data_IF_161617838994
#
_entry.id   IF_161617838994
#
_cell.length_a   1.000
_cell.length_b   1.000
_cell.length_c   1.000
_cell.angle_alpha   90.00
_cell.angle_beta   90.00
_cell.angle_gamma   90.00
#
_symmetry.space_group_name_H-M   'P 1'
#
loop_
_entity.id
_entity.type
_entity.pdbx_description
1 polymer ?
#
# COMPACT_ATOMS: atom_id res chain seq x y z
N UNK A 1 14.28 52.33 40.86
CA UNK A 1 14.92 52.18 41.36
C UNK A 1 15.04 50.09 41.62
N UNK A 2 16.06 49.37 41.14
CA UNK A 2 16.82 49.39 40.13
C UNK A 2 17.17 47.96 39.73
N UNK A 3 16.98 47.65 38.08
CA UNK A 3 17.82 47.47 37.46
C UNK A 3 18.50 45.84 37.95
N UNK A 4 18.55 44.85 36.86
CA UNK A 4 18.86 44.10 36.85
C UNK A 4 20.61 44.02 36.35
N UNK A 5 21.29 42.73 36.48
CA UNK A 5 22.47 42.25 35.37
C UNK A 5 23.45 40.92 35.84
N UNK A 6 22.93 39.80 35.95
CA UNK A 6 23.76 39.60 34.51
C UNK A 6 25.26 38.54 35.20
N UNK A 7 24.75 37.76 35.20
CA UNK A 7 25.68 36.50 35.89
C UNK A 7 26.85 36.07 34.47
N UNK A 8 28.29 36.89 34.78
CA UNK A 8 29.46 36.54 34.33
C UNK A 8 30.25 35.64 34.62
N UNK A 9 30.32 34.72 34.07
CA UNK A 9 31.16 33.31 33.86
C UNK A 9 32.31 33.85 33.53
N UNK A 10 33.56 33.62 34.42
CA UNK A 10 34.86 34.19 34.03
C UNK A 10 35.36 32.99 33.32
N UNK A 11 35.68 32.71 32.19
CA UNK A 11 36.56 32.17 31.32
C UNK A 11 37.89 31.96 31.99
N UNK A 12 38.85 31.02 32.82
CA UNK A 12 39.92 30.81 32.54
C UNK A 12 40.78 29.95 31.99
N UNK A 13 41.79 31.00 31.34
CA UNK A 13 42.49 30.46 29.89
C UNK A 13 42.83 29.23 29.89
N UNK A 14 43.36 28.88 28.90
CA UNK A 14 43.97 27.38 29.15
C UNK A 14 45.29 27.79 27.68
N UNK A 15 46.32 27.88 28.43
CA UNK A 15 47.85 27.72 28.39
C UNK A 15 47.98 27.32 27.37
N UNK A 16 48.52 27.01 26.22
CA UNK A 16 48.96 26.17 24.74
C UNK A 16 49.77 24.98 25.26
N UNK A 17 49.39 23.65 25.46
CA UNK A 17 50.21 22.34 24.35
C UNK A 17 48.76 21.38 24.06
N UNK A 18 49.49 20.83 23.10
CA UNK A 18 48.71 19.51 22.34
C UNK A 18 47.78 19.41 21.04
N UNK A 19 47.90 20.79 20.13
CA UNK A 19 47.16 21.17 19.10
C UNK A 19 47.41 19.72 17.80
N UNK A 20 46.80 18.77 17.88
CA UNK A 20 46.51 18.11 16.65
C UNK A 20 46.10 16.76 16.94
N UNK A 21 45.62 16.08 18.18
CA UNK A 21 44.50 14.93 18.06
C UNK A 21 43.78 14.99 18.77
N UNK A 22 42.98 16.04 19.46
CA UNK A 22 41.51 15.69 19.67
C UNK A 22 40.83 16.06 19.27
N UNK A 23 40.85 17.43 18.30
CA UNK A 23 39.80 18.05 17.73
C UNK A 23 39.63 17.33 16.37
N UNK A 24 40.10 16.61 15.88
CA UNK A 24 39.75 15.37 15.02
C UNK A 24 38.72 14.52 15.17
N UNK A 25 38.51 13.62 16.74
CA UNK A 25 37.76 12.53 17.01
C UNK A 25 36.25 13.27 17.60
N UNK A 26 36.25 14.56 17.92
CA UNK A 26 35.45 15.29 18.28
C UNK A 26 34.61 15.98 17.15
N UNK A 27 34.88 16.00 16.05
CA UNK A 27 34.39 16.69 14.92
C UNK A 27 34.27 15.30 14.17
N UNK A 28 34.72 13.87 13.92
CA UNK A 28 34.30 12.83 13.42
C UNK A 28 32.90 12.13 14.62
N UNK A 29 32.74 12.29 15.53
CA UNK A 29 31.67 12.06 16.52
C UNK A 29 30.57 12.68 16.01
N UNK A 30 30.51 14.11 15.84
CA UNK A 30 29.53 15.12 15.31
C UNK A 30 29.12 14.68 14.08
N UNK A 31 30.03 14.40 13.44
CA UNK A 31 29.96 14.40 11.88
C UNK A 31 29.31 12.55 11.44
N UNK A 32 29.67 11.69 12.43
CA UNK A 32 29.46 10.66 12.34
C UNK A 32 27.36 10.35 13.27
N UNK A 33 27.54 11.43 14.21
CA UNK A 33 26.57 11.07 14.76
C UNK A 33 25.06 12.03 14.04
N UNK A 34 25.31 13.25 13.17
CA UNK A 34 24.85 13.79 11.87
C UNK A 34 24.38 12.76 10.88
N UNK A 35 24.56 11.90 10.65
CA UNK A 35 24.99 10.45 9.68
C UNK A 35 24.01 9.73 9.87
N UNK A 36 23.85 9.50 11.67
CA UNK A 36 23.29 8.05 11.84
C UNK A 36 21.84 8.52 12.25
N UNK A 37 21.47 9.92 12.77
CA UNK A 37 20.25 10.46 12.89
C UNK A 37 19.20 10.64 11.56
N UNK A 38 19.20 10.81 10.74
CA UNK A 38 18.69 10.36 9.27
C UNK A 38 18.31 8.87 8.99
N UNK A 39 18.12 8.01 10.31
CA UNK A 39 17.05 6.81 9.76
C UNK A 39 16.05 7.32 9.12
N UNK A 40 15.56 7.61 7.65
CA UNK A 40 14.72 7.63 7.49
C UNK A 40 13.88 6.68 7.39
N UNK A 41 12.79 6.53 8.71
CA UNK A 41 11.72 5.60 8.32
C UNK A 41 11.23 4.94 7.02
N UNK A 42 11.07 3.60 6.30
CA UNK A 42 11.33 3.39 4.91
C UNK A 42 9.51 3.37 4.90
N UNK A 43 8.74 4.21 5.39
CA UNK A 43 7.15 4.20 5.78
C UNK A 43 6.83 5.32 6.74
N UNK A 44 5.42 5.88 6.05
CA UNK A 44 4.92 6.71 7.10
C UNK A 44 4.52 6.79 8.40
N UNK A 45 5.18 7.13 9.60
CA UNK A 45 4.85 7.06 10.67
C UNK A 45 3.23 7.28 11.38
N UNK A 46 3.09 8.33 10.54
CA UNK A 46 1.75 8.97 10.81
C UNK A 46 0.30 7.83 10.37
N UNK A 47 1.36 6.89 9.18
CA UNK A 47 0.00 6.07 9.15
C UNK A 47 -0.12 4.49 9.78
N UNK A 48 0.58 4.69 10.82
CA UNK A 48 1.14 3.24 11.34
C UNK A 48 0.23 2.77 12.36
N UNK A 49 -0.33 1.83 11.96
CA UNK A 49 -0.93 1.60 13.12
C UNK A 49 -0.80 0.59 14.29
N UNK A 50 -0.56 1.44 15.40
CA UNK A 50 0.17 0.58 16.67
C UNK A 50 -0.72 -0.26 17.57
N UNK A 51 -2.08 0.13 17.40
CA UNK A 51 -2.75 -1.45 17.69
C UNK A 51 -4.39 -1.25 17.62
N UNK A 52 -5.07 -2.24 16.89
CA UNK A 52 -6.78 -2.17 16.84
C UNK A 52 -7.24 -2.52 17.99
N UNK A 53 -8.11 -1.77 18.61
CA UNK A 53 -9.33 -1.87 19.68
C UNK A 53 -9.82 -3.81 19.59
N UNK A 54 -9.36 -4.99 20.44
CA UNK A 54 -9.20 -5.76 20.69
C UNK A 54 -8.60 -6.54 19.78
N UNK A 55 -7.21 -6.47 19.37
CA UNK A 55 -6.56 -7.32 18.07
C UNK A 55 -5.37 -8.37 18.99
N UNK A 56 -5.73 -9.24 18.47
CA UNK A 56 -4.72 -10.14 19.70
C UNK A 56 -3.34 -9.86 18.93
N UNK A 57 -2.34 -10.03 19.81
CA UNK A 57 -0.85 -9.69 19.89
C UNK A 57 -0.21 -10.43 18.38
N UNK A 58 0.69 -9.33 17.38
CA UNK A 58 1.27 -10.10 16.07
C UNK A 58 2.57 -9.25 15.90
N UNK A 59 3.14 -9.94 14.97
CA UNK A 59 4.56 -9.37 14.92
C UNK A 59 4.69 -8.37 13.53
N UNK A 60 4.03 -8.15 12.51
CA UNK A 60 3.91 -7.27 11.51
C UNK A 60 3.37 -6.07 11.71
N UNK A 61 3.56 -5.28 11.33
CA UNK A 61 3.14 -3.88 10.84
C UNK A 61 1.91 -3.68 10.31
N UNK A 62 1.58 -2.57 10.02
CA UNK A 62 0.02 -2.25 9.76
C UNK A 62 -0.28 -0.78 9.31
N UNK A 63 -0.34 -0.21 8.38
CA UNK A 63 -0.73 0.83 8.08
C UNK A 63 -2.09 1.75 7.75
N UNK A 64 -2.70 2.24 8.06
CA UNK A 64 -4.05 2.90 7.28
C UNK A 64 -3.95 4.30 6.97
N UNK A 65 -4.56 5.03 6.29
CA UNK A 65 -4.31 6.50 5.86
C UNK A 65 -4.87 6.92 4.35
N UNK A 66 -4.03 7.99 4.13
CA UNK A 66 -5.11 8.21 3.07
C UNK A 66 -4.08 8.58 1.82
N UNK A 67 -4.91 8.52 0.37
CA UNK A 67 -3.54 9.16 -0.39
C UNK A 67 -4.42 9.97 -1.70
N UNK A 68 -4.21 11.32 -1.46
CA UNK A 68 -4.80 11.79 -2.24
C UNK A 68 -4.56 11.68 -4.14
N UNK A 69 -5.74 11.30 -4.51
CA UNK A 69 -5.37 11.17 -6.16
C UNK A 69 -6.44 12.50 -6.71
N UNK A 70 -6.69 13.46 -5.86
CA UNK A 70 -7.28 14.60 -6.94
C UNK A 70 -6.88 15.30 -5.96
N UNK A 71 -6.14 16.51 -5.87
CA UNK A 71 -5.90 17.62 -5.03
C UNK A 71 -6.62 18.26 -4.71
N UNK A 72 -7.34 19.32 -6.14
CA UNK A 72 -8.32 20.09 -6.62
C UNK A 72 -9.69 19.84 -6.54
N UNK A 73 -9.84 18.89 -6.28
CA UNK A 73 -11.57 18.86 -5.85
C UNK A 73 -11.63 18.10 -4.72
N UNK A 74 -10.65 17.51 -3.90
CA UNK A 74 -10.33 16.99 -2.49
C UNK A 74 -10.66 15.98 -2.54
N UNK A 75 -9.96 14.74 -3.59
CA UNK A 75 -10.23 13.51 -3.44
C UNK A 75 -9.42 12.99 -3.15
N UNK A 76 -9.96 11.26 -2.23
CA UNK A 76 -8.31 10.93 -1.31
C UNK A 76 -9.19 9.62 -1.06
N UNK A 77 -8.38 8.50 -1.59
CA UNK A 77 -8.53 6.87 -1.08
C UNK A 77 -7.65 6.35 0.22
N UNK A 78 -8.87 6.39 1.09
CA UNK A 78 -8.10 5.31 2.26
C UNK A 78 -7.76 4.33 1.67
N UNK A 79 -6.71 3.96 2.35
CA UNK A 79 -6.25 2.42 2.63
C UNK A 79 -5.91 1.36 3.74
N UNK A 80 -5.87 0.56 3.73
CA UNK A 80 -5.46 -0.54 4.95
C UNK A 80 -3.76 -1.16 4.40
N UNK A 81 -3.11 -1.39 5.05
CA UNK A 81 -2.12 -2.31 4.54
C UNK A 81 -1.64 -2.98 5.68
N UNK A 82 -1.21 -3.88 5.56
CA UNK A 82 -0.40 -5.04 6.39
C UNK A 82 0.36 -5.82 5.54
N UNK A 83 1.26 -5.43 6.56
CA UNK A 83 2.92 -6.83 6.10
C UNK A 83 2.55 -8.47 6.10
N UNK A 84 3.46 -8.94 5.68
CA UNK A 84 3.27 -9.87 5.50
C UNK A 84 4.36 -10.93 6.74
N UNK A 85 3.67 -11.70 7.36
CA UNK A 85 3.65 -12.06 8.91
C UNK A 85 5.37 -12.34 9.27
N UNK A 86 6.20 -13.04 7.92
CA UNK A 86 7.17 -13.23 7.83
C UNK A 86 8.09 -12.56 6.37
N UNK A 87 9.33 -12.19 7.30
CA UNK A 87 10.07 -11.70 6.25
C UNK A 87 9.80 -10.62 4.99
N UNK A 88 8.57 -9.77 5.93
CA UNK A 88 7.98 -8.68 4.85
C UNK A 88 8.58 -8.18 3.47
N UNK A 89 9.66 -7.59 3.99
CA UNK A 89 11.16 -6.87 2.94
C UNK A 89 11.58 -8.06 1.91
N UNK A 90 10.75 -9.14 1.59
CA UNK A 90 10.83 -10.58 0.63
C UNK A 90 9.81 -10.91 -0.21
N UNK A 91 9.01 -10.10 0.41
CA UNK A 91 7.26 -10.62 0.32
C UNK A 91 7.01 -10.46 -1.05
N UNK A 92 6.05 -10.18 -1.78
CA UNK A 92 5.20 -9.52 -3.00
C UNK A 92 4.60 -8.12 -2.21
N UNK A 93 3.69 -7.45 -2.84
CA UNK A 93 2.67 -6.89 -2.94
C UNK A 93 1.23 -7.55 -3.48
N UNK A 94 0.09 -7.60 -2.88
CA UNK A 94 -0.78 -7.64 -3.72
C UNK A 94 -1.89 -6.80 -3.05
N UNK A 95 -2.31 -5.99 -3.99
CA UNK A 95 -3.49 -5.55 -3.99
C UNK A 95 -4.73 -5.89 -4.08
N UNK A 96 -5.65 -5.50 -2.95
CA UNK A 96 -7.28 -6.44 -3.05
C UNK A 96 -8.35 -5.28 -3.54
N UNK A 97 -9.23 -5.74 -4.26
CA UNK A 97 -10.44 -4.93 -4.18
C UNK A 97 -11.38 -5.47 -4.56
N UNK A 98 -12.58 -5.39 -3.74
CA UNK A 98 -14.13 -5.88 -3.95
C UNK A 98 -14.98 -4.96 -4.86
N UNK A 99 -16.00 -5.58 -5.15
CA UNK A 99 -16.22 -5.40 -6.58
C UNK A 99 -17.70 -4.66 -5.87
N UNK A 100 -18.98 -5.28 -5.82
CA UNK A 100 -20.41 -3.75 -6.08
C UNK A 100 -20.42 -3.76 -7.51
N UNK A 101 -20.63 -2.64 -8.31
CA UNK A 101 -19.71 -1.70 -7.03
C UNK A 101 -19.79 -1.29 -5.98
N UNK A 102 -18.73 -0.76 -5.88
CA UNK A 102 -19.11 0.35 -4.52
C UNK A 102 -19.42 0.07 -2.72
N UNK A 103 -18.41 -1.65 -2.77
CA UNK A 103 -18.64 -2.45 -2.02
C UNK A 103 -16.61 -2.41 -1.14
N UNK A 104 -16.44 -2.25 0.32
CA UNK A 104 -15.45 -1.86 1.00
C UNK A 104 -14.25 -2.93 1.02
N UNK A 105 -13.51 -2.69 0.31
CA UNK A 105 -11.96 -4.15 0.39
C UNK A 105 -12.20 -4.22 2.13
N UNK A 106 -12.13 -2.95 2.67
CA UNK A 106 -11.90 -3.41 4.44
C UNK A 106 -12.98 -4.19 5.18
N UNK A 107 -14.09 -3.90 4.45
CA UNK A 107 -15.13 -5.03 5.13
C UNK A 107 -15.55 -6.03 4.20
N UNK A 108 -15.52 -6.03 3.35
CA UNK A 108 -15.20 -7.53 2.48
C UNK A 108 -13.76 -8.30 2.88
N UNK A 109 -12.63 -7.48 2.04
CA UNK A 109 -11.14 -8.47 1.77
C UNK A 109 -10.54 -8.55 3.15
N UNK A 110 -10.70 -6.99 3.82
CA UNK A 110 -9.66 -7.08 5.26
C UNK A 110 -10.15 -7.89 6.50
N UNK A 111 -11.40 -7.62 6.45
CA UNK A 111 -11.94 -8.28 7.49
C UNK A 111 -13.06 -9.63 7.51
N UNK A 112 -13.29 -9.72 5.97
CA UNK A 112 -14.22 -11.07 6.60
C UNK A 112 -13.77 -12.18 5.52
N UNK A 113 -12.38 -11.60 4.76
CA UNK A 113 -12.31 -12.59 3.59
C UNK A 113 -10.96 -13.37 4.55
N UNK A 114 -9.72 -12.38 3.95
CA UNK A 114 -8.84 -13.49 3.74
C UNK A 114 -7.41 -12.36 3.94
N UNK A 115 -7.95 -10.94 5.08
CA UNK A 115 -7.12 -10.17 5.91
C UNK A 115 -6.83 -11.02 6.99
N UNK A 116 -6.18 -10.53 8.32
CA UNK A 116 -4.86 -11.02 8.89
C UNK A 116 -6.16 -11.40 10.22
N UNK A 117 -7.25 -10.74 10.56
CA UNK A 117 -7.75 -10.69 11.65
C UNK A 117 -9.66 -10.67 10.57
N UNK A 118 -10.46 -11.43 11.34
CA UNK A 118 -11.51 -11.41 11.82
C UNK A 118 -12.97 -10.54 12.53
N UNK A 119 -13.42 -10.22 12.47
CA UNK A 119 -14.84 -8.96 13.70
C UNK A 119 -14.92 -10.33 14.42
N UNK A 120 -14.94 -10.90 16.16
CA UNK A 120 -15.72 -11.47 16.76
C UNK A 120 -17.23 -11.33 16.82
N UNK A 121 -18.19 -12.29 17.01
CA UNK A 121 -19.49 -12.47 16.50
C UNK A 121 -20.09 -11.52 17.57
N UNK A 122 -19.54 -10.61 18.27
CA UNK A 122 -20.31 -9.34 19.78
C UNK A 122 -19.65 -7.93 19.13
N UNK A 123 -19.02 -8.10 17.69
CA UNK A 123 -18.29 -6.91 17.28
C UNK A 123 -17.19 -6.23 18.27
N UNK A 124 -17.25 -7.11 19.45
CA UNK A 124 -16.01 -5.82 20.31
C UNK A 124 -14.78 -6.27 20.26
N UNK A 125 -13.79 -7.03 19.90
CA UNK A 125 -12.78 -7.43 19.38
C UNK A 125 -12.75 -7.61 17.89
N UNK A 126 -11.23 -8.95 17.72
CA UNK A 126 -10.89 -9.10 16.64
C UNK A 126 -10.15 -10.57 17.09
N UNK A 127 -10.34 -11.81 16.04
CA UNK A 127 -9.56 -12.74 16.21
C UNK A 127 -8.51 -13.23 15.19
N UNK A 128 -7.60 -13.56 15.11
CA UNK A 128 -6.72 -13.86 13.92
C UNK A 128 -7.53 -14.77 12.64
N UNK A 129 -7.37 -14.81 11.34
CA UNK A 129 -7.13 -15.44 10.87
C UNK A 129 -6.30 -16.96 10.36
N UNK A 130 -6.46 -17.69 10.66
CA UNK A 130 -5.28 -18.63 10.51
C UNK A 130 -4.80 -18.72 9.19
N UNK A 131 -6.02 -18.74 8.14
CA UNK A 131 -5.72 -18.89 6.49
C UNK A 131 -5.56 -17.35 6.26
N UNK A 132 -4.85 -16.45 6.89
CA UNK A 132 -4.93 -14.98 5.78
C UNK A 132 -3.66 -15.24 4.88
N UNK A 133 -3.97 -13.94 3.94
CA UNK A 133 -3.22 -13.77 2.44
C UNK A 133 -1.67 -13.00 2.97
N UNK A 134 -1.88 -12.63 4.53
CA UNK A 134 -0.78 -11.91 4.73
C UNK A 134 0.54 -12.94 5.48
N UNK A 135 0.19 -14.56 5.32
CA UNK A 135 1.03 -14.91 5.35
C UNK A 135 2.28 -15.50 4.29
N UNK A 136 1.73 -15.02 3.12
CA UNK A 136 2.88 -15.54 1.67
C UNK A 136 2.67 -14.08 1.12
N UNK A 137 1.64 -12.66 1.34
CA UNK A 137 2.50 -11.62 0.53
C UNK A 137 1.76 -10.66 1.61
N UNK A 138 2.87 -8.83 1.56
CA UNK A 138 1.91 -7.87 1.98
C UNK A 138 0.80 -7.16 1.21
N UNK A 139 -0.36 -6.89 2.23
CA UNK A 139 -1.43 -7.51 1.40
C UNK A 139 -2.05 -5.56 1.52
N UNK A 140 -2.40 -4.99 0.49
CA UNK A 140 -2.72 -3.39 -0.06
C UNK A 140 -4.46 -3.77 0.20
N UNK A 141 -5.42 -2.75 1.30
CA UNK A 141 -6.34 -2.99 0.60
C UNK A 141 -6.76 -1.78 0.37
N UNK A 142 -7.73 -1.23 -0.55
CA UNK A 142 -8.06 -0.04 -0.78
C UNK A 142 -9.67 0.36 -1.05
N UNK A 143 -9.77 1.22 -0.60
CA UNK A 143 -11.45 1.77 -0.29
C UNK A 143 -11.81 2.28 -1.97
N UNK A 144 -12.12 2.17 -2.76
CA UNK A 144 -12.40 2.42 -4.02
C UNK A 144 -13.45 2.04 -4.88
N UNK A 145 -14.35 3.14 -5.59
CA UNK A 145 -13.55 4.79 -5.70
C UNK A 145 -14.17 5.48 -4.71
N UNK A 146 -13.67 6.71 -5.07
CA UNK A 146 -14.50 7.92 -4.05
C UNK A 146 -15.85 7.58 -3.12
N UNK A 147 -16.00 7.84 -2.47
CA UNK A 147 -17.59 7.18 -1.61
C UNK A 147 -17.69 5.74 -1.12
N UNK A 148 -16.95 5.20 -1.06
CA UNK A 148 -16.84 3.86 -0.72
C UNK A 148 -16.15 3.85 0.37
N UNK A 149 -16.78 3.11 1.46
CA UNK A 149 -16.70 3.61 3.11
C UNK A 149 -15.54 4.64 3.66
N UNK A 150 -14.22 4.58 3.57
CA UNK A 150 -13.90 6.21 4.05
C UNK A 150 -13.47 7.08 3.32
N UNK A 151 -13.05 6.22 1.67
CA UNK A 151 -12.87 7.51 0.58
C UNK A 151 -14.03 8.39 0.48
N UNK A 152 -13.44 9.73 0.30
CA UNK A 152 -14.03 10.78 -0.24
C UNK A 152 -13.57 11.71 -1.27
N UNK A 153 -14.71 12.64 -1.57
CA UNK A 153 -14.30 13.79 -2.28
C UNK A 153 -14.47 14.81 -1.94
N UNK A 154 -13.97 16.06 -1.96
CA UNK A 154 -14.85 17.38 -1.35
C UNK A 154 -15.73 17.98 -2.20
N UNK A 155 -15.75 17.40 -3.19
CA UNK A 155 -16.63 18.03 -5.01
C UNK A 155 -18.21 16.96 -5.32
N UNK A 156 -19.04 16.69 -5.16
CA UNK A 156 -20.44 16.40 -5.31
C UNK A 156 -20.22 15.53 -6.31
N UNK A 157 -19.90 16.08 -8.07
CA UNK A 157 -19.54 15.56 -9.01
C UNK A 157 -19.08 14.04 -8.89
N UNK A 158 -17.71 14.26 -8.41
CA UNK A 158 -16.56 12.80 -7.97
C UNK A 158 -17.60 11.67 -7.95
N UNK A 159 -18.58 11.50 -7.12
CA UNK A 159 -19.35 10.23 -6.70
C UNK A 159 -20.36 9.88 -7.93
N UNK A 160 -20.08 10.59 -9.08
CA UNK A 160 -20.71 10.14 -10.29
C UNK A 160 -19.13 9.27 -11.02
N UNK A 161 -19.40 8.27 -10.46
CA UNK A 161 -17.90 7.31 -11.15
C UNK A 161 -18.12 6.26 -11.95
N UNK A 162 -17.29 5.63 -13.11
CA UNK A 162 -17.10 5.10 -13.98
C UNK A 162 -15.88 3.72 -13.90
N UNK A 163 -15.60 3.11 -14.81
CA UNK A 163 -14.59 2.18 -14.48
C UNK A 163 -13.31 2.62 -15.12
N UNK A 164 -13.38 3.66 -16.30
CA UNK A 164 -12.34 4.39 -16.49
C UNK A 164 -11.78 5.33 -16.00
N UNK A 165 -12.70 6.16 -14.57
CA UNK A 165 -12.35 7.09 -13.51
C UNK A 165 -11.98 6.20 -12.98
N UNK A 166 -12.33 5.03 -12.61
CA UNK A 166 -11.51 4.32 -11.21
C UNK A 166 -10.32 3.84 -11.14
N UNK A 167 -10.02 3.46 -12.60
CA UNK A 167 -8.70 3.22 -13.19
C UNK A 167 -7.79 4.39 -13.07
N UNK A 168 -8.16 4.72 -13.24
CA UNK A 168 -7.06 5.98 -13.66
C UNK A 168 -6.99 6.67 -11.80
N UNK A 169 -8.14 6.58 -11.01
CA UNK A 169 -7.52 7.18 -9.79
C UNK A 169 -6.61 6.24 -9.14
N UNK A 170 -7.19 5.02 -9.13
CA UNK A 170 -5.94 3.82 -8.87
C UNK A 170 -4.59 3.77 -9.08
N UNK A 171 -4.40 4.37 -10.48
CA UNK A 171 -3.33 4.34 -10.81
C UNK A 171 -2.27 5.69 -10.28
N UNK A 172 -3.27 6.35 -10.04
CA UNK A 172 -2.43 7.71 -9.46
C UNK A 172 -2.35 7.65 -7.82
N UNK A 173 -3.37 6.85 -7.23
CA UNK A 173 -3.34 6.21 -5.73
C UNK A 173 -2.03 5.72 -5.93
N UNK A 174 -1.65 4.69 -6.73
CA UNK A 174 -0.73 3.15 -6.39
C UNK A 174 1.08 4.23 -6.57
N UNK A 175 0.80 5.11 -7.69
CA UNK A 175 2.16 5.77 -7.70
C UNK A 175 2.67 6.83 -6.57
N UNK A 176 1.81 7.65 -5.83
CA UNK A 176 1.55 8.19 -4.72
C UNK A 176 2.21 7.38 -3.69
N UNK A 177 1.14 5.75 -3.14
CA UNK A 177 1.72 5.36 -2.57
C UNK A 177 3.06 4.64 -2.23
N UNK A 178 3.30 4.20 -3.27
CA UNK A 178 4.91 3.61 -3.41
C UNK A 178 5.60 5.10 -3.18
N UNK A 179 5.20 6.31 -3.21
CA UNK A 179 6.10 7.21 -2.58
C UNK A 179 6.11 6.84 -1.06
N UNK A 180 5.19 6.80 -0.60
CA UNK A 180 5.04 6.57 1.03
C UNK A 180 5.89 5.40 1.14
N UNK A 181 5.88 4.01 0.44
CA UNK A 181 6.52 3.39 0.29
C UNK A 181 7.44 2.85 -0.37
N UNK A 182 8.69 3.02 -0.07
CA UNK A 182 9.63 2.81 -1.06
C UNK A 182 10.39 1.45 -1.49
N UNK A 183 10.43 1.15 -0.10
CA UNK A 183 11.19 -0.51 -0.08
C UNK A 183 9.58 -1.11 -0.52
N UNK A 184 8.90 -0.74 -1.27
CA UNK A 184 8.16 -1.57 -2.02
C UNK A 184 8.04 -1.93 -3.72
N UNK A 185 8.34 -0.17 -3.52
CA UNK A 185 8.48 -0.22 -5.20
C UNK A 185 9.40 -1.30 -6.23
N UNK A 186 10.36 -2.16 -5.86
CA UNK A 186 10.83 -3.05 -6.47
C UNK A 186 10.11 -4.56 -6.38
N UNK A 187 9.64 -4.58 -5.80
CA UNK A 187 8.23 -6.00 -5.12
C UNK A 187 7.20 -6.23 -6.63
N UNK A 188 7.34 -7.32 -6.32
CA UNK A 188 6.42 -8.08 -7.57
C UNK A 188 4.87 -7.73 -6.89
N UNK A 189 4.45 -7.23 -8.01
CA UNK A 189 3.17 -6.82 -7.76
C UNK A 189 1.82 -7.36 -8.46
N UNK A 190 0.99 -8.31 -7.56
CA UNK A 190 -0.04 -9.17 -7.72
C UNK A 190 -1.20 -7.79 -7.69
N UNK A 191 -2.39 -8.19 -8.87
CA UNK A 191 -3.44 -7.34 -8.84
C UNK A 191 -4.99 -8.28 -8.54
N UNK A 192 -5.58 -8.44 -7.16
CA UNK A 192 -6.40 -9.23 -6.95
C UNK A 192 -7.99 -8.67 -6.16
N UNK A 193 -8.90 -9.39 -6.55
CA UNK A 193 -10.04 -8.46 -6.19
C UNK A 193 -11.36 -9.91 -6.44
N UNK A 194 -12.25 -9.02 -6.16
CA UNK A 194 -13.58 -9.93 -6.28
C UNK A 194 -14.85 -9.46 -7.03
N UNK A 195 -15.73 -10.21 -7.04
CA UNK A 195 -17.11 -9.39 -8.21
C UNK A 195 -16.91 -8.51 -9.12
N UNK A 196 -17.61 -7.23 -9.04
CA UNK A 196 -17.21 -6.38 -9.94
C UNK A 196 -15.52 -5.99 -10.46
N UNK A 197 -14.70 -6.37 -9.12
CA UNK A 197 -13.29 -6.48 -9.70
C UNK A 197 -12.88 -7.04 -10.74
N UNK A 198 -13.63 -8.23 -11.42
CA UNK A 198 -13.63 -8.19 -12.57
C UNK A 198 -13.90 -7.45 -13.84
N UNK A 199 -14.11 -6.22 -13.63
CA UNK A 199 -14.32 -4.88 -14.32
C UNK A 199 -12.68 -4.09 -13.70
N UNK A 200 -12.37 -3.74 -12.61
CA UNK A 200 -11.75 -2.94 -11.89
C UNK A 200 -10.15 -3.53 -12.52
N UNK A 201 -9.69 -4.69 -12.40
CA UNK A 201 -8.95 -5.59 -12.15
C UNK A 201 -8.13 -5.42 -13.68
N UNK A 202 -8.72 -5.58 -14.82
CA UNK A 202 -8.10 -5.77 -16.06
C UNK A 202 -8.13 -4.57 -16.30
N UNK A 203 -8.68 -3.34 -16.18
CA UNK A 203 -8.74 -2.41 -16.60
C UNK A 203 -7.59 -1.33 -16.09
N UNK A 204 -7.21 -1.72 -14.55
CA UNK A 204 -6.43 -1.12 -13.60
C UNK A 204 -5.00 -1.89 -14.49
N UNK A 205 -4.66 -2.93 -14.77
CA UNK A 205 -3.69 -3.60 -15.29
C UNK A 205 -3.22 -3.04 -16.60
N UNK A 206 -4.48 -2.69 -17.58
CA UNK A 206 -4.33 -2.03 -18.62
C UNK A 206 -3.23 -1.12 -18.26
N UNK A 207 -3.56 0.33 -17.91
CA UNK A 207 -3.35 1.61 -17.27
C UNK A 207 -2.04 1.53 -16.80
N UNK A 208 -1.83 0.83 -15.89
CA UNK A 208 -0.68 0.27 -15.44
C UNK A 208 0.44 -0.06 -16.52
N UNK A 209 0.34 -0.94 -17.05
CA UNK A 209 1.01 -1.45 -18.30
C UNK A 209 1.33 -0.52 -19.68
N UNK A 210 0.01 0.38 -19.50
CA UNK A 210 0.14 1.20 -20.52
C UNK A 210 1.41 2.48 -20.22
N UNK A 211 1.20 2.82 -18.65
CA UNK A 211 1.81 3.80 -18.07
C UNK A 211 3.91 3.55 -17.83
N UNK A 212 3.75 1.84 -17.96
CA UNK A 212 5.20 0.61 -17.43
C UNK A 212 5.88 1.40 -19.22
N UNK A 213 4.97 1.33 -20.33
CA UNK A 213 5.75 1.57 -21.75
C UNK A 213 5.94 2.76 -22.12
N UNK A 214 5.02 3.63 -21.49
CA UNK A 214 5.78 5.07 -21.95
C UNK A 214 6.72 5.96 -20.65
N UNK A 215 6.75 5.25 -19.12
CA UNK A 215 7.47 5.65 -18.28
C UNK A 215 9.18 5.50 -18.48
N UNK A 216 10.07 6.65 -18.77
CA UNK A 216 11.11 6.43 -18.49
C UNK A 216 11.69 6.24 -17.06
N UNK A 217 10.99 6.52 -15.76
CA UNK A 217 11.38 6.51 -14.31
C UNK A 217 10.68 4.89 -13.66
N UNK A 218 9.84 5.19 -12.97
CA UNK A 218 9.39 4.27 -11.70
C UNK A 218 8.14 3.48 -12.81
N UNK A 219 8.55 2.16 -12.54
CA UNK A 219 7.65 0.77 -13.33
C UNK A 219 7.17 -0.03 -12.63
N UNK A 220 6.04 -0.19 -12.51
CA UNK A 220 4.88 -1.45 -11.63
C UNK A 220 5.93 -2.55 -12.31
N UNK A 221 6.29 -3.74 -11.28
CA UNK A 221 6.21 -4.81 -11.41
C UNK A 221 5.58 -5.56 -11.68
N UNK A 222 4.68 -5.94 -12.32
CA UNK A 222 3.18 -6.39 -12.85
C UNK A 222 3.27 -7.99 -12.72
N UNK A 223 3.55 -8.88 -12.03
CA UNK A 223 3.09 -10.18 -12.13
C UNK A 223 1.96 -11.23 -12.31
N UNK A 224 0.85 -10.39 -12.13
CA UNK A 224 -0.03 -11.74 -11.99
C UNK A 224 -1.24 -10.83 -11.61
N UNK A 225 -2.70 -11.63 -12.26
CA UNK A 225 -3.87 -10.92 -11.87
C UNK A 225 -4.84 -12.09 -11.43
N UNK A 226 -5.31 -11.73 -10.55
CA UNK A 226 -6.51 -12.99 -9.80
C UNK A 226 -7.58 -12.17 -9.56
N UNK A 227 -8.75 -13.04 -10.25
CA UNK A 227 -10.09 -12.21 -9.79
C UNK A 227 -11.19 -13.45 -9.22
N UNK A 228 -11.87 -13.63 -8.51
CA UNK A 228 -12.68 -14.07 -8.02
C UNK A 228 -14.00 -14.15 -8.68
N UNK A 229 -15.26 -14.81 -8.88
CA UNK A 229 -16.27 -14.36 -8.91
C UNK A 229 -17.50 -15.68 -8.49
N UNK A 230 -18.50 -14.93 -8.15
CA UNK A 230 -19.27 -15.41 -7.25
C UNK A 230 -19.57 -17.27 -6.98
N UNK A 231 -19.44 -17.79 -8.60
CA UNK A 231 -19.71 -19.06 -8.26
C UNK A 231 -18.14 -20.11 -8.38
N UNK A 232 -17.13 -19.28 -7.20
CA UNK A 232 -16.34 -20.39 -6.57
C UNK A 232 -15.24 -20.44 -7.43
N UNK A 233 -15.40 -19.76 -8.97
CA UNK A 233 -14.16 -20.01 -10.05
C UNK A 233 -13.34 -18.85 -9.45
N UNK A 234 -11.56 -19.02 -9.31
CA UNK A 234 -10.98 -18.14 -9.48
C UNK A 234 -10.20 -17.77 -11.12
N UNK A 235 -9.84 -16.71 -11.33
CA UNK A 235 -9.39 -16.75 -12.81
C UNK A 235 -8.07 -16.42 -12.77
N UNK A 236 -6.82 -16.81 -12.41
CA UNK A 236 -5.61 -16.64 -12.27
C UNK A 236 -4.79 -16.69 -13.68
N UNK A 237 -4.15 -15.12 -13.61
CA UNK A 237 -3.64 -14.90 -14.72
C UNK A 237 -2.09 -14.69 -14.54
N UNK A 238 -1.20 -15.53 -15.27
CA UNK A 238 0.28 -15.28 -14.85
C UNK A 238 1.04 -14.66 -15.68
N UNK A 239 1.42 -13.13 -15.69
CA UNK A 239 2.01 -12.34 -16.41
C UNK A 239 3.24 -13.00 -17.34
N UNK A 240 3.45 -14.17 -17.80
CA UNK A 240 4.90 -14.06 -18.43
C UNK A 240 5.16 -13.01 -19.53
N UNK A 241 4.48 -12.38 -20.18
CA UNK A 241 4.13 -12.02 -21.45
C UNK A 241 3.15 -11.09 -21.36
N UNK A 242 3.33 -9.78 -22.17
CA UNK A 242 2.13 -8.56 -21.67
C UNK A 242 1.27 -8.91 -23.35
N UNK A 243 1.45 -9.97 -23.75
CA UNK A 243 0.46 -10.53 -25.21
C UNK A 243 -0.51 -11.38 -24.63
N UNK A 244 -0.15 -11.77 -23.53
CA UNK A 244 -1.45 -12.73 -23.08
C UNK A 244 -2.54 -11.95 -22.41
N UNK A 245 -2.53 -10.77 -22.15
CA UNK A 245 -3.38 -9.78 -21.33
C UNK A 245 -4.48 -9.53 -22.29
N UNK A 246 -3.69 -9.09 -23.59
CA UNK A 246 -5.31 -8.57 -24.69
C UNK A 246 -5.93 -9.79 -25.08
N UNK A 247 -5.53 -11.04 -25.37
CA UNK A 247 -6.16 -11.98 -25.44
C UNK A 247 -6.99 -12.88 -24.34
N UNK A 248 -6.44 -12.95 -23.29
CA UNK A 248 -7.52 -13.02 -22.33
C UNK A 248 -8.55 -11.84 -21.79
N UNK A 249 -8.20 -10.68 -21.92
CA UNK A 249 -9.17 -9.68 -21.63
C UNK A 249 -10.66 -9.87 -22.87
N UNK A 250 -10.41 -10.35 -24.08
CA UNK A 250 -11.05 -11.07 -25.00
C UNK A 250 -12.03 -11.87 -24.49
N UNK A 251 -11.27 -13.02 -23.48
CA UNK A 251 -11.92 -14.25 -23.00
C UNK A 251 -12.34 -14.12 -22.18
N UNK A 252 -12.02 -12.93 -21.10
CA UNK A 252 -12.99 -12.68 -19.60
C UNK A 252 -14.23 -11.49 -19.82
N UNK A 253 -13.98 -10.93 -21.11
CA UNK A 253 -15.14 -9.85 -21.32
C UNK A 253 -16.13 -10.04 -22.41
N UNK A 254 -15.95 -11.47 -23.03
CA UNK A 254 -16.83 -11.98 -23.86
C UNK A 254 -17.18 -13.47 -23.78
N UNK A 255 -17.12 -13.53 -22.52
CA UNK A 255 -17.42 -14.91 -22.04
C UNK A 255 -19.38 -14.61 -21.21
N UNK A 256 -20.03 -15.16 -22.01
CA UNK A 256 -21.49 -15.21 -21.28
C UNK A 256 -21.55 -16.13 -20.72
N UNK A 257 -22.43 -15.91 -19.48
CA UNK A 257 -22.47 -17.06 -18.39
C UNK A 257 -22.75 -18.69 -18.81
N UNK A 258 -21.94 -19.21 -18.61
CA UNK A 258 -21.72 -20.87 -18.85
C UNK A 258 -20.40 -21.54 -18.97
N UNK A 259 -18.70 -20.76 -19.31
CA UNK A 259 -17.90 -21.57 -19.83
C UNK A 259 -16.55 -21.46 -18.38
N UNK A 260 -16.90 -22.39 -18.26
CA UNK A 260 -15.10 -22.86 -17.29
C UNK A 260 -14.32 -23.35 -17.98
N UNK A 261 -13.16 -22.57 -18.21
CA UNK A 261 -12.08 -23.04 -18.63
C UNK A 261 -10.99 -23.49 -17.50
N UNK A 262 -10.44 -24.70 -17.87
CA UNK A 262 -9.31 -25.08 -17.09
C UNK A 262 -8.63 -24.89 -17.71
N UNK A 263 -7.60 -24.01 -16.78
CA UNK A 263 -6.11 -23.82 -17.65
C UNK A 263 -5.57 -25.04 -16.64
N UNK A 264 -4.77 -26.14 -17.18
CA UNK A 264 -3.17 -26.73 -16.85
C UNK A 264 -2.30 -26.46 -16.88
N UNK A 265 -1.72 -26.16 -15.96
CA UNK A 265 -0.34 -25.80 -15.85
C UNK A 265 0.51 -26.95 -15.91
N UNK A 266 1.25 -26.98 -17.15
CA UNK A 266 2.52 -27.58 -17.54
C UNK A 266 3.84 -26.77 -17.16
N UNK A 267 4.94 -26.70 -16.80
CA UNK A 267 6.16 -26.29 -16.81
C UNK A 267 6.76 -26.23 -15.15
#
# INVERSE_FOLDING_TARGET
>A
MDKGCEFSVRVMGFSEMGRCCFGGLFTAVLVFGWLVSNVVEGFPAEDLVVLLPGQPKVGFRQFAGYVDVDTKNGRSLFYYFVEAEHEPHKKSLTLWLNGGPGCSSLGGGAFTELGPFFPCGDGRGLRRNSMSWNRASNLLFVESPAGVGWSYSNTESDYTTGDASTAKDLHVFLLKWYEKFPELKSRELFLTGESYAGHYIPQLAEVLLDHNVHSTGFKFNIKGVAVRKHNSSISIIHLSSCFLMLLCYKVLACTPLGFSQHFAFSG
#
